data_IF_579742749092
#
_entry.id   IF_579742749092
#
_cell.length_a   1.000
_cell.length_b   1.000
_cell.length_c   1.000
_cell.angle_alpha   90.00
_cell.angle_beta   90.00
_cell.angle_gamma   90.00
#
_symmetry.space_group_name_H-M   'P 1'
#
loop_
_entity.id
_entity.type
_entity.pdbx_description
1 polymer ?
#
# COMPACT_ATOMS: atom_id res chain seq x y z
N UNK A 1 53.74 18.51 38.72
CA UNK A 1 53.25 18.26 37.35
C UNK A 1 53.15 17.02 36.95
N UNK A 2 52.06 16.53 37.17
CA UNK A 2 51.32 14.98 36.59
C UNK A 2 50.80 15.31 35.24
N UNK A 3 51.01 14.84 33.91
CA UNK A 3 49.95 14.85 33.21
C UNK A 3 49.08 13.68 32.93
N UNK A 4 48.31 14.17 33.02
CA UNK A 4 47.26 12.51 32.74
C UNK A 4 46.70 12.71 31.28
N UNK A 5 47.16 11.40 31.05
CA UNK A 5 46.57 10.99 29.37
C UNK A 5 45.32 10.70 29.72
N UNK A 6 44.40 11.22 28.96
CA UNK A 6 43.27 10.44 28.88
C UNK A 6 42.90 9.76 27.45
N UNK A 7 42.85 8.59 27.29
CA UNK A 7 42.94 7.71 26.17
C UNK A 7 40.96 8.00 25.83
N UNK A 8 40.76 8.56 24.51
CA UNK A 8 39.53 8.03 23.77
C UNK A 8 39.47 7.23 23.24
N UNK A 9 38.83 6.18 23.61
CA UNK A 9 38.15 4.88 22.96
C UNK A 9 37.44 5.14 21.76
N UNK A 10 37.45 5.54 20.79
CA UNK A 10 36.85 5.55 19.58
C UNK A 10 35.90 4.16 19.08
N UNK A 11 34.71 4.10 19.77
CA UNK A 11 33.86 3.64 19.42
C UNK A 11 33.49 3.58 18.46
N UNK A 12 33.63 2.67 17.30
CA UNK A 12 33.04 2.56 16.23
C UNK A 12 31.93 1.91 16.09
N UNK A 13 30.84 2.84 16.52
CA UNK A 13 29.31 2.16 16.18
C UNK A 13 28.88 2.00 14.75
N UNK A 14 29.23 0.64 13.88
CA UNK A 14 28.80 0.50 12.79
C UNK A 14 26.85 0.67 12.50
N UNK A 15 27.08 1.64 11.90
CA UNK A 15 25.35 2.00 11.69
C UNK A 15 24.90 1.24 10.77
N UNK A 16 24.32 -0.30 10.94
CA UNK A 16 23.93 -0.96 10.08
C UNK A 16 22.64 -0.70 9.27
N UNK A 17 22.77 0.40 8.79
CA UNK A 17 21.76 0.91 7.31
C UNK A 17 20.89 -0.63 7.35
N UNK A 18 19.83 -0.47 8.08
CA UNK A 18 18.57 -1.52 7.65
C UNK A 18 17.79 -1.21 6.58
N UNK A 19 18.04 -1.99 5.38
CA UNK A 19 17.14 -1.33 3.95
C UNK A 19 15.80 -1.16 4.67
N UNK A 20 15.67 0.12 4.25
CA UNK A 20 13.96 0.55 5.17
C UNK A 20 13.08 0.17 3.36
N UNK A 21 13.02 -0.35 2.59
CA UNK A 21 12.54 -0.38 1.20
C UNK A 21 13.16 -2.10 0.82
N UNK A 22 12.40 -2.38 -0.26
CA UNK A 22 12.75 -3.61 -0.97
C UNK A 22 13.56 -2.93 -2.27
N UNK A 23 13.46 -1.50 -2.81
CA UNK A 23 13.87 -0.77 -3.67
C UNK A 23 15.42 -0.37 -3.01
N UNK A 24 15.87 -0.84 -1.84
CA UNK A 24 17.75 -0.45 -1.29
C UNK A 24 18.27 -1.48 -2.30
N UNK A 25 17.60 -2.53 -2.66
CA UNK A 25 18.55 -3.73 -2.88
C UNK A 25 19.02 -3.74 -4.62
N UNK A 26 20.29 -4.43 -4.59
CA UNK A 26 20.34 -4.53 -5.92
C UNK A 26 21.11 -6.77 -5.92
N UNK A 27 20.59 -6.67 -7.33
CA UNK A 27 20.60 -8.04 -7.16
C UNK A 27 21.81 -7.84 -8.85
N UNK A 28 22.69 -9.75 -8.70
CA UNK A 28 23.15 -9.73 -10.71
C UNK A 28 21.67 -10.18 -11.03
N UNK A 29 21.90 -10.07 -12.35
CA UNK A 29 21.25 -10.51 -13.76
C UNK A 29 21.41 -11.62 -13.87
N UNK A 30 21.22 -12.39 -15.14
CA UNK A 30 20.67 -12.97 -15.68
C UNK A 30 23.25 -13.45 -16.62
N UNK A 31 23.54 -11.70 -16.51
CA UNK A 31 25.05 -11.71 -17.09
C UNK A 31 25.57 -11.61 -16.13
N UNK A 32 25.25 -11.84 -15.08
CA UNK A 32 26.12 -11.40 -13.75
C UNK A 32 26.60 -9.75 -13.28
N UNK A 33 25.82 -9.01 -14.31
CA UNK A 33 25.28 -7.72 -13.69
C UNK A 33 24.82 -7.07 -12.90
N UNK A 34 25.10 -6.31 -12.30
CA UNK A 34 24.44 -5.96 -10.79
C UNK A 34 23.66 -4.39 -11.35
N UNK A 35 22.26 -4.93 -11.08
CA UNK A 35 20.77 -4.10 -11.16
C UNK A 35 20.17 -3.89 -10.11
N UNK A 36 19.32 -3.22 -10.05
CA UNK A 36 18.56 -2.38 -8.90
C UNK A 36 17.35 -2.86 -9.05
N UNK A 37 16.62 -3.43 -7.47
CA UNK A 37 15.18 -3.77 -7.62
C UNK A 37 14.21 -2.69 -7.91
N UNK A 38 15.03 -1.33 -7.97
CA UNK A 38 13.72 0.02 -8.00
C UNK A 38 13.68 -0.14 -9.65
N UNK A 39 14.12 -0.53 -10.30
CA UNK A 39 13.85 -0.74 -11.98
C UNK A 39 12.58 -1.16 -11.85
N UNK A 40 12.16 -2.05 -10.90
CA UNK A 40 10.42 -2.64 -11.12
C UNK A 40 9.65 -1.39 -9.86
N UNK A 41 10.24 -0.57 -9.47
CA UNK A 41 9.16 0.20 -8.64
C UNK A 41 7.40 0.63 -8.99
N UNK A 42 6.58 0.52 -8.38
CA UNK A 42 5.27 1.23 -8.52
C UNK A 42 4.56 -0.68 -9.19
N UNK A 43 5.42 -1.43 -9.63
CA UNK A 43 4.98 -3.14 -9.70
C UNK A 43 4.42 -3.57 -8.68
N UNK A 44 3.58 -4.60 -8.85
CA UNK A 44 3.33 -5.98 -8.13
C UNK A 44 4.64 -7.02 -8.64
N UNK A 45 5.37 -7.28 -7.61
CA UNK A 45 6.50 -8.62 -7.59
C UNK A 45 6.18 -9.71 -7.10
N UNK A 46 6.33 -10.74 -7.59
CA UNK A 46 6.13 -11.94 -7.37
C UNK A 46 7.72 -12.59 -7.36
N UNK A 47 9.00 -12.43 -5.87
CA UNK A 47 9.85 -12.94 -5.91
C UNK A 47 9.90 -14.58 -5.35
N UNK A 48 10.82 -15.40 -6.70
CA UNK A 48 10.82 -16.74 -6.23
C UNK A 48 11.80 -17.30 -5.98
N UNK A 49 12.38 -17.96 -5.23
CA UNK A 49 13.37 -18.56 -5.34
C UNK A 49 13.43 -20.20 -6.48
N UNK A 50 13.66 -20.76 -7.29
CA UNK A 50 13.72 -21.57 -7.98
C UNK A 50 14.50 -22.86 -8.27
N UNK A 51 14.82 -23.89 -8.65
CA UNK A 51 15.79 -24.72 -9.20
C UNK A 51 14.90 -25.68 -10.55
N UNK A 52 15.75 -26.26 -11.34
CA UNK A 52 15.74 -26.50 -12.40
C UNK A 52 15.73 -28.55 -12.32
N UNK A 53 16.11 -29.32 -11.14
CA UNK A 53 15.98 -30.65 -10.81
C UNK A 53 14.89 -30.89 -9.94
N UNK A 54 14.02 -29.93 -9.75
CA UNK A 54 12.75 -29.64 -8.54
C UNK A 54 11.90 -30.90 -8.78
N UNK A 55 11.29 -31.41 -7.48
CA UNK A 55 9.68 -31.85 -7.87
C UNK A 55 8.34 -30.91 -8.22
N UNK A 56 9.17 -29.29 -8.33
CA UNK A 56 7.78 -28.26 -8.32
C UNK A 56 8.43 -27.33 -9.61
N UNK A 57 9.41 -27.98 -10.00
CA UNK A 57 9.66 -27.31 -11.08
C UNK A 57 8.32 -27.37 -12.48
N UNK A 58 7.31 -28.41 -12.51
CA UNK A 58 6.70 -27.83 -12.98
C UNK A 58 5.76 -26.59 -12.95
N UNK A 59 5.34 -26.48 -11.83
CA UNK A 59 4.81 -24.59 -11.18
C UNK A 59 5.07 -23.60 -12.54
N UNK A 60 6.56 -23.80 -13.00
CA UNK A 60 6.93 -22.81 -13.95
C UNK A 60 5.52 -22.93 -15.28
N UNK A 61 4.70 -24.11 -15.29
CA UNK A 61 3.57 -24.05 -15.88
C UNK A 61 2.93 -23.52 -15.88
N UNK A 62 2.29 -23.10 -14.52
CA UNK A 62 1.11 -21.71 -13.44
C UNK A 62 1.68 -20.72 -13.66
N UNK A 63 3.13 -20.65 -13.12
CA UNK A 63 3.65 -19.26 -13.67
C UNK A 63 3.85 -18.35 -14.69
N UNK A 64 3.81 -18.66 -15.61
CA UNK A 64 4.02 -18.07 -17.33
C UNK A 64 3.04 -17.64 -17.76
N UNK A 65 1.67 -18.73 -17.67
CA UNK A 65 0.06 -17.66 -17.62
C UNK A 65 -0.17 -16.82 -16.64
N UNK A 66 0.51 -16.88 -15.25
CA UNK A 66 -0.04 -16.04 -14.06
C UNK A 66 0.18 -14.89 -15.24
N UNK A 67 1.88 -14.99 -15.12
CA UNK A 67 2.86 -13.89 -15.74
C UNK A 67 1.89 -13.45 -16.57
N UNK A 68 1.64 -14.08 -17.93
CA UNK A 68 1.02 -13.35 -19.11
C UNK A 68 -0.26 -12.76 -19.30
N UNK A 69 -1.31 -13.24 -18.14
CA UNK A 69 -2.36 -12.38 -17.80
C UNK A 69 -2.21 -11.34 -16.99
N UNK A 70 -1.32 -10.95 -16.51
CA UNK A 70 -1.27 -9.81 -15.10
C UNK A 70 -0.05 -8.98 -15.74
N UNK A 71 1.27 -9.26 -16.64
CA UNK A 71 2.11 -8.47 -16.60
C UNK A 71 1.80 -7.41 -17.48
N UNK A 72 1.31 -6.92 -18.53
CA UNK A 72 0.35 -5.78 -18.79
C UNK A 72 -0.09 -4.61 -17.76
N UNK A 73 -0.36 -5.31 -16.70
CA UNK A 73 -1.23 -4.67 -15.71
C UNK A 73 0.07 -4.10 -13.96
N UNK A 74 1.03 -4.58 -14.88
CA UNK A 74 2.36 -4.02 -14.28
C UNK A 74 2.65 -4.93 -13.16
N UNK A 75 2.91 -6.30 -13.40
CA UNK A 75 2.76 -7.50 -12.40
C UNK A 75 4.25 -7.66 -13.18
N UNK A 76 4.85 -8.51 -12.24
CA UNK A 76 6.45 -8.75 -12.80
C UNK A 76 7.00 -10.43 -12.01
N UNK A 77 7.22 -10.89 -12.41
CA UNK A 77 7.84 -12.29 -11.82
C UNK A 77 9.03 -12.24 -11.28
N UNK A 78 9.89 -12.10 -10.59
CA UNK A 78 11.25 -12.68 -10.35
C UNK A 78 12.23 -13.46 -9.55
N UNK A 79 12.84 -14.52 -10.77
CA UNK A 79 12.80 -15.97 -10.87
C UNK A 79 14.76 -15.40 -10.32
N UNK A 80 14.58 -16.23 -8.98
CA UNK A 80 16.27 -16.62 -8.73
C UNK A 80 16.18 -17.62 -8.14
N UNK A 81 17.23 -18.09 -9.27
CA UNK A 81 18.02 -19.85 -9.12
C UNK A 81 18.57 -19.94 -7.63
N UNK A 82 18.42 -21.13 -7.14
CA UNK A 82 18.83 -21.24 -5.71
C UNK A 82 19.33 -22.44 -5.47
N UNK A 83 21.02 -23.20 -4.79
CA UNK A 83 20.85 -24.91 -5.29
C UNK A 83 21.44 -24.80 -4.06
N UNK A 84 21.06 -24.17 -2.41
CA UNK A 84 20.44 -24.87 -1.22
C UNK A 84 20.16 -25.90 -0.79
N UNK A 85 19.08 -26.08 -1.34
CA UNK A 85 18.16 -27.73 -1.35
C UNK A 85 18.11 -28.59 -2.09
N UNK A 86 19.21 -29.57 -1.74
CA UNK A 86 18.80 -30.24 -2.49
C UNK A 86 19.79 -30.81 -3.99
N UNK A 87 20.96 -29.28 -3.72
CA UNK A 87 21.10 -29.16 -5.24
C UNK A 87 20.86 -29.47 -6.50
N UNK A 88 19.58 -28.41 -6.31
CA UNK A 88 18.53 -28.99 -7.62
C UNK A 88 18.87 -27.88 -8.31
N UNK A 89 19.79 -26.77 -8.69
CA UNK A 89 19.84 -25.80 -9.54
C UNK A 89 21.63 -25.83 -9.90
N UNK A 90 21.80 -26.89 -10.41
CA UNK A 90 23.12 -27.34 -10.85
C UNK A 90 23.18 -26.36 -11.68
N UNK A 91 24.57 -25.77 -12.48
CA UNK A 91 25.05 -25.14 -13.17
C UNK A 91 24.81 -24.11 -13.21
N UNK A 92 25.12 -22.94 -14.23
CA UNK A 92 25.48 -21.63 -14.46
C UNK A 92 23.80 -21.33 -15.05
N UNK A 93 23.51 -19.58 -14.57
CA UNK A 93 22.54 -18.61 -15.10
C UNK A 93 22.02 -19.52 -16.90
N UNK A 94 23.08 -19.65 -17.28
CA UNK A 94 22.82 -19.39 -19.01
C UNK A 94 22.47 -21.07 -19.19
N UNK A 95 22.34 -21.97 -18.37
CA UNK A 95 22.32 -23.30 -18.35
C UNK A 95 20.86 -23.51 -18.08
N UNK A 96 20.66 -23.12 -16.72
CA UNK A 96 18.99 -22.95 -16.12
C UNK A 96 17.84 -21.83 -17.04
N UNK A 97 18.39 -20.80 -17.67
CA UNK A 97 17.69 -20.12 -18.18
C UNK A 97 17.32 -21.12 -19.76
N UNK A 98 18.11 -22.14 -20.43
CA UNK A 98 18.16 -22.73 -21.48
C UNK A 98 17.03 -23.86 -20.86
N UNK A 99 17.22 -24.14 -20.25
CA UNK A 99 16.38 -25.30 -19.62
C UNK A 99 14.99 -24.91 -19.67
N UNK A 100 14.99 -23.68 -18.45
CA UNK A 100 13.69 -23.13 -18.48
C UNK A 100 12.45 -23.08 -19.65
N UNK A 101 13.47 -22.12 -20.39
CA UNK A 101 12.85 -21.94 -21.79
C UNK A 101 12.29 -22.88 -22.56
N UNK A 102 13.49 -23.79 -22.54
CA UNK A 102 13.31 -24.94 -23.80
C UNK A 102 11.86 -25.77 -23.34
N UNK A 103 11.13 -25.78 -21.88
CA UNK A 103 10.79 -26.56 -20.97
C UNK A 103 9.35 -25.75 -20.69
N UNK A 104 9.50 -24.36 -20.47
CA UNK A 104 8.15 -23.93 -19.97
C UNK A 104 8.07 -22.35 -20.93
N UNK A 105 8.87 -22.36 -21.42
CA UNK A 105 8.53 -20.89 -22.29
C UNK A 105 8.23 -19.66 -21.69
N UNK A 106 9.25 -19.75 -20.93
CA UNK A 106 8.87 -18.60 -19.71
C UNK A 106 9.96 -16.80 -19.62
N UNK A 107 8.75 -16.26 -19.70
CA UNK A 107 8.94 -14.83 -20.62
C UNK A 107 9.52 -13.75 -19.27
N UNK A 108 9.41 -14.06 -17.88
CA UNK A 108 9.71 -13.35 -16.80
C UNK A 108 11.37 -13.37 -16.77
N UNK A 109 11.86 -12.35 -16.26
CA UNK A 109 13.15 -11.71 -16.05
C UNK A 109 13.65 -13.07 -14.93
N UNK A 110 14.97 -13.84 -15.31
CA UNK A 110 15.65 -14.33 -14.29
C UNK A 110 17.19 -14.00 -14.32
N UNK A 111 17.34 -14.10 -13.03
CA UNK A 111 18.44 -13.38 -12.61
C UNK A 111 19.64 -14.28 -12.14
N UNK A 112 20.49 -14.16 -11.91
CA UNK A 112 21.96 -14.82 -11.65
C UNK A 112 21.50 -15.67 -10.06
N UNK A 113 22.47 -16.50 -9.64
CA UNK A 113 21.97 -18.02 -8.59
C UNK A 113 22.30 -17.23 -7.49
N UNK A 114 21.47 -17.24 -6.45
CA UNK A 114 21.39 -16.46 -5.16
C UNK A 114 21.21 -17.45 -3.88
N UNK A 115 22.02 -17.32 -2.71
CA UNK A 115 21.86 -17.80 -1.44
C UNK A 115 20.86 -17.50 -0.47
N UNK A 116 19.69 -17.83 -0.37
CA UNK A 116 18.75 -17.44 0.69
C UNK A 116 18.63 -17.68 1.72
N UNK A 117 19.17 -18.57 1.98
CA UNK A 117 19.87 -19.22 3.48
C UNK A 117 20.61 -18.94 4.16
N UNK A 118 21.47 -18.90 5.47
CA UNK A 118 22.59 -18.79 6.20
C UNK A 118 23.59 -17.59 6.48
N UNK A 119 24.54 -18.02 6.42
CA UNK A 119 25.88 -16.72 6.87
C UNK A 119 25.36 -15.83 5.07
N UNK A 120 25.88 -16.81 4.00
CA UNK A 120 26.04 -16.10 2.97
C UNK A 120 24.84 -16.00 2.37
N UNK A 121 23.61 -15.73 2.77
CA UNK A 121 22.41 -15.71 2.13
C UNK A 121 22.64 -13.92 1.69
N UNK A 122 21.75 -13.89 0.67
CA UNK A 122 21.57 -12.21 0.17
C UNK A 122 20.51 -11.04 0.91
N UNK A 123 21.66 -9.94 1.28
CA UNK A 123 20.61 -9.21 1.73
C UNK A 123 19.27 -9.27 1.83
N UNK A 124 18.83 -8.91 0.04
CA UNK A 124 17.48 -9.38 -0.33
C UNK A 124 16.81 -10.38 0.59
N UNK A 125 17.03 -11.46 0.65
CA UNK A 125 16.12 -12.55 1.26
C UNK A 125 16.22 -12.84 2.62
N UNK A 126 17.35 -12.31 2.99
CA UNK A 126 17.16 -11.87 4.61
C UNK A 126 16.53 -11.06 4.98
N UNK A 127 15.89 -9.96 4.33
CA UNK A 127 14.64 -8.92 4.83
C UNK A 127 13.67 -9.10 4.32
N UNK A 128 13.62 -10.30 2.98
CA UNK A 128 12.16 -10.70 2.54
C UNK A 128 11.64 -11.93 3.91
N UNK A 129 12.56 -12.66 4.53
CA UNK A 129 12.19 -13.18 5.45
C UNK A 129 11.84 -12.57 6.58
N UNK A 130 12.36 -11.77 7.23
CA UNK A 130 12.03 -11.03 8.39
C UNK A 130 10.67 -10.34 8.16
N UNK A 131 10.31 -9.81 6.90
CA UNK A 131 8.98 -8.77 6.44
C UNK A 131 8.34 -9.86 6.40
N UNK A 132 8.31 -11.26 6.14
CA UNK A 132 7.39 -11.88 6.66
C UNK A 132 7.08 -12.93 7.57
N UNK A 133 7.35 -12.27 8.97
CA UNK A 133 7.69 -13.27 10.08
C UNK A 133 8.66 -14.42 10.19
N UNK A 134 9.95 -13.52 9.48
CA UNK A 134 10.95 -14.50 9.81
C UNK A 134 11.02 -15.99 9.31
N UNK A 135 12.01 -16.45 9.81
CA UNK A 135 12.50 -18.07 9.41
C UNK A 135 13.34 -18.17 8.33
N UNK A 136 13.66 -19.47 8.43
CA UNK A 136 14.29 -19.70 6.74
C UNK A 136 13.27 -20.30 5.44
N UNK A 137 13.75 -19.91 4.45
CA UNK A 137 13.25 -20.94 3.33
C UNK A 137 13.28 -22.35 3.36
N UNK A 138 12.30 -22.84 3.54
CA UNK A 138 12.06 -24.43 3.69
C UNK A 138 12.62 -24.93 2.28
N UNK A 139 12.31 -24.69 1.52
CA UNK A 139 12.53 -24.96 -0.06
C UNK A 139 12.49 -24.57 -1.03
N UNK A 140 12.70 -24.75 -2.24
CA UNK A 140 12.57 -24.03 -3.83
C UNK A 140 11.06 -24.04 -4.04
N UNK A 141 11.02 -22.97 -5.00
CA UNK A 141 10.05 -22.62 -5.16
C UNK A 141 8.97 -21.85 -3.64
N UNK A 142 9.56 -20.95 -2.96
CA UNK A 142 9.14 -20.23 -1.94
C UNK A 142 8.89 -18.85 -2.66
N UNK A 143 7.89 -17.83 -2.07
CA UNK A 143 7.56 -17.31 -3.01
C UNK A 143 7.12 -16.04 -2.15
N UNK A 144 7.29 -14.37 -2.50
CA UNK A 144 7.10 -13.19 -2.20
C UNK A 144 6.24 -12.28 -2.98
N UNK A 145 4.96 -12.08 -2.15
CA UNK A 145 4.06 -10.89 -3.45
C UNK A 145 4.31 -9.76 -2.63
N UNK A 146 4.70 -9.11 -3.50
CA UNK A 146 5.07 -7.63 -2.81
C UNK A 146 4.34 -6.91 -3.22
N UNK A 147 3.70 -5.38 -3.29
CA UNK A 147 2.97 -4.34 -3.23
C UNK A 147 3.66 -3.59 -4.45
N UNK A 148 2.68 -2.94 -4.85
CA UNK A 148 3.16 -1.54 -5.55
C UNK A 148 4.04 -0.50 -4.68
N UNK A 149 3.51 -0.43 -3.56
CA UNK A 149 4.42 0.15 -2.45
C UNK A 149 5.91 -0.39 -2.17
N UNK A 150 5.89 -1.44 -2.40
CA UNK A 150 7.16 -2.42 -2.38
C UNK A 150 7.40 -3.33 -0.70
N UNK A 151 6.24 -3.38 -0.42
CA UNK A 151 5.88 -4.04 0.75
C UNK A 151 5.71 -5.18 1.05
N UNK A 152 5.96 -6.21 1.24
CA UNK A 152 5.83 -7.56 1.63
C UNK A 152 4.55 -8.04 1.92
N UNK A 153 3.69 -8.29 0.95
CA UNK A 153 1.85 -8.37 1.14
C UNK A 153 1.98 -9.99 1.73
N UNK A 154 2.72 -11.17 1.10
CA UNK A 154 2.54 -12.19 1.68
C UNK A 154 3.57 -13.17 0.81
N UNK A 155 4.17 -14.27 1.74
CA UNK A 155 4.66 -15.94 1.99
C UNK A 155 4.32 -16.55 1.79
N UNK A 156 4.53 -17.35 0.84
CA UNK A 156 3.75 -18.48 0.57
C UNK A 156 5.19 -19.64 -0.01
N UNK A 157 4.36 -20.75 0.35
CA UNK A 157 5.83 -21.79 0.41
C UNK A 157 5.41 -22.81 -0.40
N UNK A 158 5.99 -23.94 -0.85
CA UNK A 158 6.31 -24.84 -1.82
C UNK A 158 5.17 -25.45 -2.42
N UNK A 159 4.15 -25.81 -1.42
CA UNK A 159 2.68 -26.55 -1.89
C UNK A 159 1.76 -25.38 -1.93
N UNK A 160 1.73 -24.18 -1.41
CA UNK A 160 0.52 -23.37 -2.28
C UNK A 160 0.39 -23.13 -4.02
N UNK A 161 -0.95 -23.09 -3.77
CA UNK A 161 -1.06 -23.39 -5.59
C UNK A 161 -0.99 -22.08 -5.90
N UNK A 162 -0.91 -22.09 -7.36
CA UNK A 162 -0.85 -20.73 -8.04
C UNK A 162 -2.24 -20.01 -8.29
N UNK A 163 -3.05 -20.97 -7.99
CA UNK A 163 -4.94 -19.92 -7.86
C UNK A 163 -4.51 -19.60 -6.49
N UNK A 164 -4.44 -19.91 -5.60
CA UNK A 164 -3.88 -19.15 -4.28
C UNK A 164 -3.26 -17.83 -4.37
N UNK A 165 -2.35 -17.51 -5.13
CA UNK A 165 -1.56 -16.17 -5.39
C UNK A 165 -2.26 -16.08 -6.50
N UNK A 166 -2.99 -16.08 -7.54
CA UNK A 166 -3.80 -15.48 -8.64
C UNK A 166 -4.78 -14.95 -7.31
N UNK A 167 -5.30 -15.37 -6.61
CA UNK A 167 -6.90 -14.91 -5.66
C UNK A 167 -6.09 -13.86 -5.13
N UNK A 168 -5.21 -13.69 -4.57
CA UNK A 168 -4.50 -12.67 -3.80
C UNK A 168 -3.82 -11.51 -4.79
N UNK A 169 -3.69 -11.69 -6.13
CA UNK A 169 -3.15 -11.25 -7.13
C UNK A 169 -4.39 -10.05 -7.12
N UNK A 170 -5.33 -10.65 -7.82
CA UNK A 170 -6.35 -9.71 -7.65
C UNK A 170 -6.80 -8.39 -6.76
N UNK A 171 -6.47 -9.31 -5.78
CA UNK A 171 -6.48 -7.86 -5.15
C UNK A 171 -5.78 -6.85 -5.10
N UNK A 172 -4.02 -6.68 -5.63
CA UNK A 172 -3.14 -6.18 -5.74
C UNK A 172 -3.18 -5.45 -6.81
N UNK A 173 -3.10 -6.30 -8.10
CA UNK A 173 -3.06 -5.27 -9.32
C UNK A 173 -4.27 -4.39 -9.51
N UNK A 174 -5.36 -5.23 -9.59
CA UNK A 174 -6.26 -4.64 -9.72
C UNK A 174 -6.11 -2.93 -9.18
N UNK A 175 -6.04 -1.36 -9.54
CA UNK A 175 -5.92 -0.48 -8.98
C UNK A 175 -7.37 -0.04 -8.18
N UNK A 176 -7.94 -0.35 -8.21
CA UNK A 176 -9.91 0.21 -7.43
C UNK A 176 -9.95 -0.96 -6.58
N UNK A 177 -8.93 -2.19 -6.26
CA UNK A 177 -9.18 -2.77 -5.23
C UNK A 177 -8.22 -2.27 -4.30
N UNK A 178 -6.62 -2.53 -5.05
CA UNK A 178 -5.59 -2.12 -4.43
C UNK A 178 -5.99 -0.85 -3.60
N UNK A 179 -6.46 0.36 -4.06
CA UNK A 179 -6.98 1.41 -3.19
C UNK A 179 -7.72 1.31 -2.43
N UNK A 180 -8.89 0.21 -2.70
CA UNK A 180 -10.09 0.20 -1.19
C UNK A 180 -9.05 -0.87 -0.13
N UNK A 181 -8.57 -1.62 -0.62
CA UNK A 181 -7.57 -2.02 0.27
C UNK A 181 -6.72 -1.36 1.34
N UNK A 182 -5.95 -0.54 0.57
CA UNK A 182 -4.51 0.27 1.07
C UNK A 182 -5.39 1.87 2.02
N UNK A 183 -6.50 2.01 1.97
CA UNK A 183 -7.14 3.21 2.65
C UNK A 183 -6.94 3.07 3.97
N UNK A 184 -6.66 4.01 4.24
CA UNK A 184 -6.43 4.25 5.77
C UNK A 184 -7.11 5.25 6.67
N UNK A 185 -7.08 5.40 7.57
CA UNK A 185 -8.08 7.03 8.51
C UNK A 185 -6.67 7.50 8.99
N UNK A 186 -6.28 8.83 8.06
CA UNK A 186 -5.25 9.65 8.62
C UNK A 186 -5.72 10.34 8.91
N UNK A 187 -4.91 10.98 10.44
CA UNK A 187 -5.29 11.50 11.32
C UNK A 187 -4.09 12.87 11.53
N UNK A 188 -3.15 12.80 10.80
CA UNK A 188 -1.72 13.79 11.03
C UNK A 188 -1.55 14.18 9.55
N UNK A 189 -1.35 15.48 9.14
CA UNK A 189 -1.24 15.75 7.77
C UNK A 189 -0.09 17.06 7.62
N UNK A 190 0.41 16.77 6.63
CA UNK A 190 1.65 17.50 6.74
C UNK A 190 1.21 19.34 6.81
N UNK A 191 1.76 20.50 6.97
CA UNK A 191 1.39 21.76 7.04
C UNK A 191 1.62 22.26 5.44
N UNK A 192 0.84 21.60 4.48
CA UNK A 192 0.80 22.18 3.23
C UNK A 192 -0.91 22.02 2.55
N UNK A 193 -1.00 23.26 2.14
CA UNK A 193 -2.67 22.88 1.40
C UNK A 193 -3.05 22.09 0.14
N UNK A 194 -4.05 21.29 0.21
CA UNK A 194 -4.08 20.73 -1.29
C UNK A 194 -4.50 21.84 -1.94
N UNK A 195 -3.88 21.06 -3.31
CA UNK A 195 -4.46 22.15 -4.49
C UNK A 195 -5.84 22.04 -4.93
N UNK A 196 -6.81 23.10 -5.29
CA UNK A 196 -8.55 22.91 -5.65
C UNK A 196 -8.48 22.16 -5.97
N UNK A 197 -7.90 21.85 -7.57
CA UNK A 197 -8.28 21.10 -8.94
C UNK A 197 -8.38 19.46 -7.92
N UNK A 198 -7.25 19.21 -6.92
CA UNK A 198 -7.84 18.19 -5.78
C UNK A 198 -8.64 17.53 -5.31
N UNK A 199 -9.06 18.86 -4.66
CA UNK A 199 -10.16 19.13 -3.54
C UNK A 199 -11.59 18.88 -4.74
N UNK A 200 -11.72 19.58 -5.73
CA UNK A 200 -12.57 19.26 -6.81
C UNK A 200 -13.18 18.04 -7.17
N UNK A 201 -11.56 17.46 -7.71
CA UNK A 201 -11.63 16.10 -8.23
C UNK A 201 -12.55 15.23 -7.11
N UNK A 202 -11.84 15.16 -5.81
CA UNK A 202 -12.31 14.12 -4.45
C UNK A 202 -13.96 14.20 -4.56
N UNK A 203 -14.38 15.84 -4.44
CA UNK A 203 -15.73 16.70 -4.13
C UNK A 203 -16.89 15.67 -5.60
N UNK A 204 -15.89 16.06 -6.74
CA UNK A 204 -17.04 15.30 -8.17
C UNK A 204 -16.95 13.86 -7.68
N UNK A 205 -15.95 13.21 -7.44
CA UNK A 205 -15.82 11.40 -7.14
C UNK A 205 -17.96 11.07 -6.09
N UNK A 206 -17.33 11.98 -5.21
CA UNK A 206 -18.98 11.90 -4.28
C UNK A 206 -20.12 12.50 -4.57
N UNK A 207 -20.45 13.44 -5.11
CA UNK A 207 -22.07 13.83 -5.88
C UNK A 207 -22.37 12.74 -6.69
N UNK A 208 -21.11 12.09 -7.56
CA UNK A 208 -21.96 11.25 -8.53
C UNK A 208 -21.95 9.80 -8.25
N UNK A 209 -22.62 9.67 -7.10
CA UNK A 209 -22.76 8.19 -6.40
C UNK A 209 -24.08 7.83 -6.60
N UNK A 210 -24.45 7.10 -6.85
CA UNK A 210 -25.96 6.71 -6.75
C UNK A 210 -26.96 6.96 -5.56
N UNK A 211 -28.12 7.36 -5.65
CA UNK A 211 -28.51 7.45 -4.49
C UNK A 211 -30.47 6.91 -4.39
N UNK A 212 -30.84 6.34 -3.73
CA UNK A 212 -32.11 5.88 -3.70
C UNK A 212 -33.78 7.01 -4.51
N UNK A 213 -33.86 6.40 -5.63
CA UNK A 213 -34.89 7.03 -6.80
C UNK A 213 -34.14 8.13 -7.25
N UNK A 214 -33.03 7.81 -7.36
CA UNK A 214 -31.66 9.01 -7.77
C UNK A 214 -32.24 10.45 -7.26
N UNK A 215 -32.51 10.65 -5.91
CA UNK A 215 -32.87 11.97 -5.16
C UNK A 215 -31.78 12.98 -5.47
N UNK A 216 -30.70 12.35 -5.01
CA UNK A 216 -29.31 13.34 -5.18
C UNK A 216 -29.34 14.25 -3.82
N UNK A 217 -29.98 14.30 -2.95
CA UNK A 217 -30.20 15.26 -1.93
C UNK A 217 -29.32 15.70 -1.21
N UNK A 218 -27.90 16.23 -1.58
CA UNK A 218 -26.62 16.31 -0.72
C UNK A 218 -26.18 17.93 -1.31
N UNK A 219 -25.59 18.11 -0.02
CA UNK A 219 -24.65 19.89 -0.64
C UNK A 219 -23.54 19.40 0.26
N UNK A 220 -22.26 19.68 -0.80
CA UNK A 220 -20.81 19.54 -0.20
C UNK A 220 -20.36 20.72 -0.31
N UNK A 221 -19.48 21.35 0.92
CA UNK A 221 -18.74 22.49 0.84
C UNK A 221 -17.20 22.22 0.97
N UNK A 222 -16.36 23.16 0.34
CA UNK A 222 -15.04 22.58 0.50
C UNK A 222 -14.44 23.84 1.16
N UNK A 223 -13.32 23.65 2.09
CA UNK A 223 -13.06 24.59 2.85
C UNK A 223 -11.34 24.63 3.13
N UNK A 224 -11.01 25.75 2.12
CA UNK A 224 -9.61 25.63 1.81
C UNK A 224 -9.09 26.80 2.48
N UNK A 225 -9.78 27.98 3.12
CA UNK A 225 -9.66 29.34 3.94
C UNK A 225 -8.50 28.67 5.10
N UNK A 226 -7.26 29.38 5.50
CA UNK A 226 -6.70 29.04 6.71
C UNK A 226 -6.81 30.09 7.68
N UNK A 227 -7.55 31.04 8.00
CA UNK A 227 -8.70 31.71 9.15
C UNK A 227 -9.47 30.42 9.64
N UNK A 228 -10.45 30.29 8.31
CA UNK A 228 -11.63 29.88 8.70
C UNK A 228 -11.10 27.76 9.97
N UNK A 229 -9.92 27.57 8.67
CA UNK A 229 -8.98 25.97 9.54
C UNK A 229 -8.84 26.27 10.76
N UNK A 230 -8.21 27.58 11.14
CA UNK A 230 -7.68 28.06 12.33
C UNK A 230 -9.17 28.10 13.82
N UNK A 231 -10.53 28.22 13.25
CA UNK A 231 -11.23 28.32 14.20
C UNK A 231 -11.63 27.27 14.33
N UNK A 232 -11.79 26.18 13.70
CA UNK A 232 -11.61 24.95 13.79
C UNK A 232 -11.21 23.93 14.29
N UNK A 233 -9.57 24.26 14.67
CA UNK A 233 -7.96 23.66 15.18
C UNK A 233 -8.59 23.39 16.55
N UNK A 234 -7.77 22.11 16.00
CA UNK A 234 -7.89 20.52 17.36
C UNK A 234 -8.88 19.81 17.35
N UNK A 235 -10.19 20.46 16.53
CA UNK A 235 -11.56 19.58 15.76
C UNK A 235 -11.54 18.75 14.87
N UNK A 236 -10.98 19.19 14.29
CA UNK A 236 -10.58 18.57 12.93
C UNK A 236 -9.70 17.80 12.39
N UNK A 237 -8.67 17.30 13.42
CA UNK A 237 -7.15 16.80 13.37
C UNK A 237 -6.37 17.66 12.47
N UNK A 238 -6.51 19.13 12.47
CA UNK A 238 -5.52 20.06 12.29
C UNK A 238 -5.16 19.58 10.85
N UNK A 239 -6.06 19.15 10.23
CA UNK A 239 -5.93 18.95 9.08
C UNK A 239 -5.92 20.45 7.93
N UNK A 240 -5.18 20.75 6.90
CA UNK A 240 -5.10 21.94 5.76
C UNK A 240 -6.43 21.97 5.40
N UNK A 241 -7.03 21.10 5.36
CA UNK A 241 -8.68 21.69 4.36
C UNK A 241 -9.50 20.43 4.94
N UNK A 242 -10.75 20.72 4.33
CA UNK A 242 -12.16 20.42 4.95
C UNK A 242 -13.13 20.13 3.86
N UNK A 243 -13.68 18.56 3.94
CA UNK A 243 -14.49 18.16 3.30
C UNK A 243 -16.11 18.50 4.06
N UNK A 244 -17.13 19.30 3.83
CA UNK A 244 -18.59 19.27 4.56
C UNK A 244 -19.36 18.84 4.04
N UNK A 245 -19.87 17.62 4.55
CA UNK A 245 -20.76 17.00 3.48
C UNK A 245 -22.40 17.40 4.66
N UNK A 246 -23.45 17.84 3.49
CA UNK A 246 -24.56 17.94 4.02
C UNK A 246 -26.00 17.44 3.35
N UNK A 247 -27.04 17.27 3.87
CA UNK A 247 -28.37 16.57 3.49
C UNK A 247 -29.18 17.35 4.09
N UNK A 248 -30.44 17.60 3.38
CA UNK A 248 -31.73 17.87 4.42
C UNK A 248 -32.15 17.57 5.31
N UNK A 249 -32.17 18.28 6.27
CA UNK A 249 -32.74 18.81 8.14
C UNK A 249 -33.51 17.07 7.94
N UNK A 250 -34.70 17.48 7.44
CA UNK A 250 -35.72 16.56 7.59
C UNK A 250 -35.67 15.05 6.96
N UNK A 251 -35.91 14.12 7.00
CA UNK A 251 -35.83 12.87 6.03
C UNK A 251 -34.34 11.72 6.70
N UNK A 252 -34.00 10.93 6.01
CA UNK A 252 -33.18 9.76 6.58
C UNK A 252 -31.83 9.69 5.30
N UNK A 253 -30.67 10.21 5.15
CA UNK A 253 -29.94 10.36 4.28
C UNK A 253 -28.65 10.20 4.41
N UNK A 254 -28.37 9.38 5.87
CA UNK A 254 -27.12 9.03 5.86
C UNK A 254 -26.49 8.04 5.46
N UNK A 255 -27.31 6.89 4.71
CA UNK A 255 -26.84 5.79 3.73
C UNK A 255 -26.25 6.38 2.52
N UNK A 256 -27.41 7.38 2.06
CA UNK A 256 -26.62 7.64 0.63
C UNK A 256 -25.43 9.41 0.46
N UNK A 257 -25.38 9.71 1.91
CA UNK A 257 -24.24 10.22 2.04
C UNK A 257 -22.70 9.31 2.48
N UNK A 258 -23.28 8.54 3.06
CA UNK A 258 -22.75 7.85 3.30
C UNK A 258 -21.73 7.06 2.42
N UNK A 259 -22.30 6.84 0.72
CA UNK A 259 -21.82 6.31 0.01
C UNK A 259 -20.82 7.57 -0.97
N UNK A 260 -21.66 8.82 -0.63
CA UNK A 260 -20.72 9.81 -1.19
C UNK A 260 -19.08 9.77 -0.27
N UNK A 261 -19.76 10.39 0.87
CA UNK A 261 -18.08 9.62 1.61
C UNK A 261 -16.97 8.81 1.35
N UNK A 262 -17.34 7.53 1.08
CA UNK A 262 -16.73 6.71 0.81
C UNK A 262 -15.94 6.59 -0.52
N UNK A 263 -16.60 7.20 -1.64
CA UNK A 263 -16.08 7.48 -3.06
C UNK A 263 -15.33 9.00 -2.75
N UNK A 264 -15.77 9.88 -1.91
CA UNK A 264 -14.89 11.18 -1.79
C UNK A 264 -13.14 10.24 -1.28
N UNK A 265 -13.52 9.58 -0.56
CA UNK A 265 -12.15 9.06 0.88
C UNK A 265 -11.18 8.46 -0.16
N UNK A 266 -11.87 7.59 -1.25
CA UNK A 266 -11.14 6.90 -2.27
C UNK A 266 -10.55 7.50 -3.27
N UNK A 267 -11.47 8.44 -3.75
CA UNK A 267 -10.74 9.26 -4.62
C UNK A 267 -9.40 9.65 -3.95
N UNK A 268 -9.61 10.71 -2.92
CA UNK A 268 -8.80 11.42 -2.42
C UNK A 268 -7.56 10.52 -2.48
N UNK A 269 -7.78 8.95 -1.67
CA UNK A 269 -6.05 7.83 -1.73
C UNK A 269 -5.80 7.79 -2.84
N UNK A 270 -6.79 7.79 -3.75
CA UNK A 270 -6.08 7.74 -5.41
C UNK A 270 -5.01 9.05 -5.83
N UNK A 271 -5.80 10.47 -5.23
CA UNK A 271 -4.59 11.52 -5.50
C UNK A 271 -3.44 11.29 -4.45
N UNK A 272 -3.00 10.37 -3.88
CA UNK A 272 -2.06 10.70 -2.64
C UNK A 272 -2.45 11.40 -1.27
N UNK A 273 -3.97 11.85 -1.06
CA UNK A 273 -3.91 12.56 -0.01
C UNK A 273 -4.55 11.63 1.10
N UNK A 274 -4.48 11.94 2.18
CA UNK A 274 -4.92 11.41 3.35
C UNK A 274 -6.20 11.97 4.00
N UNK A 275 -7.09 11.15 4.25
CA UNK A 275 -8.60 11.78 5.11
C UNK A 275 -8.83 10.70 6.13
N UNK A 276 -9.56 11.19 6.70
CA UNK A 276 -10.54 11.18 8.13
C UNK A 276 -11.82 11.55 8.18
N UNK A 277 -12.83 11.04 8.24
CA UNK A 277 -14.41 11.22 8.76
C UNK A 277 -14.89 11.47 9.61
N UNK A 278 -15.28 12.47 10.31
CA UNK A 278 -15.54 12.71 11.16
C UNK A 278 -17.11 13.31 11.41
N UNK A 279 -17.82 12.84 12.40
CA UNK A 279 -19.24 13.10 12.75
C UNK A 279 -19.17 14.19 14.31
N UNK A 280 -17.90 13.47 15.07
CA UNK A 280 -18.24 13.91 16.74
C UNK A 280 -17.91 15.76 16.54
N UNK A 281 -16.90 16.09 15.80
CA UNK A 281 -16.88 17.50 15.66
C UNK A 281 -17.84 18.32 15.53
N UNK A 282 -19.18 17.92 14.23
CA UNK A 282 -20.24 18.70 14.14
C UNK A 282 -21.07 19.06 15.16
N UNK A 283 -20.74 18.64 16.36
CA UNK A 283 -21.62 19.30 17.93
C UNK A 283 -20.97 20.54 18.10
N UNK A 284 -19.67 20.82 17.36
CA UNK A 284 -18.99 21.70 18.24
C UNK A 284 -19.11 23.27 16.63
N UNK A 285 -18.65 22.40 15.25
CA UNK A 285 -18.75 23.15 14.64
C UNK A 285 -20.44 24.07 14.10
N UNK A 286 -21.36 23.83 14.57
CA UNK A 286 -22.38 24.06 14.21
C UNK A 286 -22.92 24.81 15.66
N UNK A 287 -22.30 24.56 16.66
CA UNK A 287 -23.29 24.93 18.22
C UNK A 287 -21.89 26.34 19.10
N UNK A 288 -20.60 25.78 18.36
CA UNK A 288 -19.63 27.14 19.72
C UNK A 288 -19.22 28.19 18.73
N UNK A 289 -18.91 29.38 19.34
CA UNK A 289 -19.06 30.38 19.25
C UNK A 289 -17.14 30.80 18.41
N UNK A 290 -16.64 29.36 18.72
CA UNK A 290 -15.42 29.93 18.11
C UNK A 290 -15.46 29.40 16.63
N UNK A 291 -16.75 28.55 16.41
CA UNK A 291 -16.90 28.13 15.19
C UNK A 291 -17.98 29.11 14.00
N UNK A 292 -18.41 30.20 14.52
CA UNK A 292 -19.22 31.26 13.70
C UNK A 292 -18.70 30.83 12.82
N UNK A 293 -17.91 31.80 12.55
CA UNK A 293 -17.33 32.58 10.99
C UNK A 293 -17.27 31.11 10.00
N UNK A 294 -16.41 29.84 10.80
CA UNK A 294 -16.81 28.70 9.98
C UNK A 294 -17.99 28.49 9.42
N UNK A 295 -18.93 28.20 10.33
CA UNK A 295 -20.49 27.88 10.14
C UNK A 295 -20.64 28.91 9.36
N UNK A 296 -20.87 30.01 9.51
CA UNK A 296 -21.43 31.31 8.10
C UNK A 296 -20.91 30.50 7.20
N UNK A 297 -19.74 30.79 6.81
CA UNK A 297 -18.98 30.46 5.48
C UNK A 297 -19.83 29.33 4.77
N UNK A 298 -20.01 28.31 5.57
CA UNK A 298 -20.67 26.50 5.09
C UNK A 298 -21.78 27.19 3.92
N UNK A 299 -22.33 28.62 3.55
CA UNK A 299 -23.90 29.31 3.50
C UNK A 299 -24.37 27.35 2.89
N UNK A 300 -24.90 27.27 4.26
CA UNK A 300 -26.04 26.05 4.05
C UNK A 300 -27.07 26.28 4.19
N UNK A 301 -28.15 25.90 3.12
CA UNK A 301 -29.59 25.92 3.04
C UNK A 301 -30.30 25.55 3.94
N UNK A 302 -31.51 27.21 4.80
CA UNK A 302 -31.72 26.61 5.94
C UNK A 302 -32.67 25.29 6.26
N UNK A 303 -32.97 24.68 5.01
CA UNK A 303 -33.26 23.41 5.52
C UNK A 303 -32.45 22.14 5.10
N UNK A 304 -31.31 22.14 4.91
CA UNK A 304 -30.26 21.50 5.16
C UNK A 304 -29.26 21.49 6.46
N UNK A 305 -28.30 20.36 6.83
CA UNK A 305 -27.70 20.60 7.93
C UNK A 305 -26.32 19.79 7.70
N UNK A 306 -25.67 19.96 8.45
CA UNK A 306 -23.93 19.24 8.33
C UNK A 306 -24.11 17.58 9.14
N UNK A 307 -23.47 16.95 7.99
CA UNK A 307 -24.04 15.68 8.75
C UNK A 307 -22.45 15.43 9.22
N UNK A 308 -21.68 15.58 8.12
CA UNK A 308 -20.08 15.04 8.87
C UNK A 308 -19.12 15.64 8.19
N UNK A 309 -17.60 15.75 8.48
CA UNK A 309 -16.83 16.50 8.00
C UNK A 309 -15.78 15.39 7.58
N UNK A 310 -15.26 15.56 6.29
CA UNK A 310 -13.96 14.90 5.89
C UNK A 310 -12.65 15.53 5.84
N UNK A 311 -12.26 15.36 6.66
CA UNK A 311 -10.40 15.96 7.09
C UNK A 311 -9.77 15.74 5.91
N UNK A 312 -8.79 16.42 4.70
CA UNK A 312 -8.19 15.81 4.11
C UNK A 312 -6.71 17.01 4.25
N UNK A 313 -5.75 16.16 3.56
CA UNK A 313 -4.22 16.63 3.16
C UNK A 313 -3.21 16.09 2.97
N UNK A 314 -2.74 16.20 2.64
CA UNK A 314 -1.04 15.35 2.73
C UNK A 314 -0.54 14.32 3.82
N UNK A 315 -0.70 13.30 4.09
CA UNK A 315 -0.16 12.68 5.23
C UNK A 315 0.90 12.65 5.38
N UNK A 316 0.99 13.05 6.90
CA UNK A 316 2.19 12.77 7.61
C UNK A 316 2.20 11.58 8.51
N UNK A 317 1.46 10.81 8.49
CA UNK A 317 1.53 9.02 8.68
C UNK A 317 1.23 8.48 7.93
N UNK A 318 1.65 7.17 8.02
CA UNK A 318 1.16 6.12 7.55
C UNK A 318 1.16 5.02 8.21
N UNK A 319 -0.16 5.22 8.86
CA UNK A 319 -1.18 3.97 9.86
C UNK A 319 -0.90 2.86 8.86
N UNK A 320 -0.44 1.53 9.91
CA UNK A 320 -0.53 0.16 9.51
C UNK A 320 -2.02 -0.50 9.18
N UNK A 321 -2.04 -1.27 8.67
CA UNK A 321 -3.52 -2.17 8.59
C UNK A 321 -3.69 -3.13 9.83
N UNK A 322 -4.79 -2.40 10.34
CA UNK A 322 -5.03 -3.13 11.41
C UNK A 322 -5.86 -4.31 11.06
N UNK A 323 -5.61 -5.88 11.90
CA UNK A 323 -6.24 -6.85 11.23
C UNK A 323 -7.71 -6.88 11.54
N UNK A 324 -8.58 -7.36 10.72
CA UNK A 324 -9.99 -7.50 11.07
C UNK A 324 -10.71 -8.14 12.33
N UNK A 325 -11.21 -7.46 13.28
CA UNK A 325 -11.37 -8.50 14.52
C UNK A 325 -12.63 -9.41 13.91
N UNK A 326 -11.96 -10.58 13.64
CA UNK A 326 -13.09 -11.75 13.11
C UNK A 326 -14.44 -11.51 13.98
N UNK A 327 -14.36 -11.35 15.01
CA UNK A 327 -15.18 -11.30 16.25
C UNK A 327 -16.35 -10.66 15.78
N UNK A 328 -16.04 -9.62 15.42
CA UNK A 328 -16.75 -8.34 15.06
C UNK A 328 -17.39 -8.26 13.56
N UNK A 329 -16.36 -8.72 12.35
CA UNK A 329 -16.45 -9.17 11.03
C UNK A 329 -17.30 -10.16 10.90
N UNK A 330 -18.33 -10.21 10.46
CA UNK A 330 -19.04 -11.18 9.85
C UNK A 330 -19.12 -11.17 8.10
N UNK A 331 -18.83 -11.99 7.25
CA UNK A 331 -18.62 -12.34 6.36
C UNK A 331 -19.59 -13.90 6.04
N UNK A 332 -20.97 -13.33 6.02
CA UNK A 332 -21.61 -14.52 5.90
C UNK A 332 -22.17 -14.86 4.74
N UNK A 333 -21.72 -16.05 4.18
CA UNK A 333 -21.68 -16.83 2.76
C UNK A 333 -22.90 -17.44 2.91
#
# INVERSE_FOLDING_TARGET
>A
MKRMIFYLMAMTGVLTLSAQSIYDFKVKNDVGQEVSISDYKGKVLLIVNTATRCGFTPQYKDLEPLYQKYHSQGFEILDFPCNQFGQQAPGTIQEIRSFCTANFDIHFPQFDKIDVNGENAHPLYTWLKEQAGGGDIKWNFTKFLIGRDGKVIKRYESRDQVATIEADMQMVVNPVLSNIMARRSVRKYLDKPVEHEKLEIVALAGINVPSAMNRQNWAVRIIENPQLMDDVKGQTRNAPNLICVCAPANGNFNLDAGLMGQNMMLAAQSLGLGTCIQTGPVRFLTNDEKAKAFRDSLDIPADYKLLYVISIGYPDEQPDAKPRDASKVKYIK
#
